data_IF_853385505798
#
_entry.id   IF_853385505798
#
_cell.length_a   1.000
_cell.length_b   1.000
_cell.length_c   1.000
_cell.angle_alpha   90.00
_cell.angle_beta   90.00
_cell.angle_gamma   90.00
#
_symmetry.space_group_name_H-M   'P 1'
#
loop_
_entity.id
_entity.type
_entity.pdbx_description
1 polymer ?
#
# COMPACT_ATOMS: atom_id res chain seq x y z
N UNK A 1 16.05 11.87 -36.52
CA UNK A 1 16.75 12.65 -36.65
C UNK A 1 17.60 12.55 -38.26
N UNK A 2 18.49 14.38 -38.67
CA UNK A 2 18.88 14.50 -40.21
C UNK A 2 20.50 14.51 -39.40
N UNK A 3 21.05 14.03 -40.49
CA UNK A 3 22.53 13.75 -39.95
C UNK A 3 23.17 15.40 -39.85
N UNK A 4 22.34 16.23 -40.35
CA UNK A 4 22.80 17.70 -40.10
C UNK A 4 22.65 18.36 -38.87
N UNK A 5 21.18 17.70 -38.17
CA UNK A 5 20.54 18.16 -36.64
C UNK A 5 21.28 17.66 -35.44
N UNK A 6 22.04 16.27 -36.23
CA UNK A 6 23.24 15.67 -34.96
C UNK A 6 24.34 16.91 -35.21
N UNK A 7 24.93 17.16 -35.62
CA UNK A 7 26.28 18.20 -36.27
C UNK A 7 25.87 19.50 -35.33
N UNK A 8 24.71 19.44 -35.57
CA UNK A 8 24.26 21.09 -34.90
C UNK A 8 24.25 20.44 -33.76
N UNK A 9 23.69 19.98 -32.65
CA UNK A 9 23.67 19.03 -31.58
C UNK A 9 24.89 19.39 -30.64
N UNK A 10 25.85 18.32 -31.26
CA UNK A 10 27.18 18.38 -31.15
C UNK A 10 27.73 20.16 -30.49
N UNK A 11 27.82 20.77 -31.87
CA UNK A 11 28.28 22.04 -31.67
C UNK A 11 27.61 22.93 -30.61
N UNK A 12 26.24 22.77 -30.45
CA UNK A 12 25.82 24.17 -29.73
C UNK A 12 25.68 23.31 -28.07
N UNK A 13 26.02 22.13 -28.09
CA UNK A 13 26.15 21.34 -26.65
C UNK A 13 27.75 21.82 -26.00
N UNK A 14 28.90 21.76 -27.21
CA UNK A 14 30.50 21.76 -26.54
C UNK A 14 30.59 23.40 -26.21
N UNK A 15 29.21 24.70 -26.60
CA UNK A 15 29.57 26.29 -26.28
C UNK A 15 28.98 25.90 -25.04
N UNK A 16 29.69 26.62 -24.02
CA UNK A 16 29.60 26.94 -22.90
C UNK A 16 28.51 28.00 -22.66
N UNK A 17 27.19 26.96 -21.33
CA UNK A 17 26.17 27.96 -21.47
C UNK A 17 26.29 29.36 -21.03
N UNK A 18 26.68 30.10 -20.92
CA UNK A 18 26.88 31.60 -20.68
C UNK A 18 27.13 32.47 -21.52
N UNK A 19 27.43 32.12 -23.01
CA UNK A 19 27.46 32.70 -24.77
C UNK A 19 26.71 32.01 -25.23
N UNK A 20 25.59 31.41 -24.93
CA UNK A 20 24.67 30.59 -25.99
C UNK A 20 23.42 32.03 -25.94
N UNK A 21 23.57 32.48 -27.09
CA UNK A 21 22.04 33.16 -27.42
C UNK A 21 20.59 32.73 -26.90
N UNK A 22 19.77 33.25 -26.73
CA UNK A 22 18.50 32.72 -26.57
C UNK A 22 17.76 32.22 -27.57
N UNK A 23 17.71 32.43 -28.38
CA UNK A 23 17.66 31.86 -30.07
C UNK A 23 18.26 30.45 -29.87
N UNK A 24 19.56 30.69 -29.95
CA UNK A 24 20.55 28.95 -29.77
C UNK A 24 20.31 28.00 -28.43
N UNK A 25 19.75 28.53 -27.45
CA UNK A 25 19.30 27.82 -26.31
C UNK A 25 18.24 26.89 -26.37
N UNK A 26 17.03 27.96 -27.10
CA UNK A 26 15.42 27.46 -27.84
C UNK A 26 15.72 26.31 -28.92
N UNK A 27 17.01 26.42 -29.74
CA UNK A 27 17.31 25.27 -30.52
C UNK A 27 18.03 24.35 -30.40
N UNK A 28 18.83 23.90 -28.83
CA UNK A 28 18.81 23.08 -28.05
C UNK A 28 17.93 21.92 -27.56
N UNK A 29 17.08 23.03 -26.66
CA UNK A 29 15.71 22.33 -25.90
C UNK A 29 15.22 21.52 -27.13
N UNK A 30 14.94 22.17 -28.47
CA UNK A 30 13.85 21.68 -29.26
C UNK A 30 14.91 19.96 -29.99
N UNK A 31 15.82 20.34 -29.73
CA UNK A 31 17.04 19.18 -30.66
C UNK A 31 16.88 18.22 -29.53
N UNK A 32 17.12 18.42 -28.03
CA UNK A 32 16.70 17.50 -26.86
C UNK A 32 15.49 16.39 -26.97
N UNK A 33 14.99 17.29 -26.76
CA UNK A 33 12.82 16.70 -27.31
C UNK A 33 12.78 15.76 -27.92
N UNK A 34 13.84 15.79 -29.26
CA UNK A 34 13.18 15.21 -30.55
C UNK A 34 14.43 13.92 -30.06
N UNK A 35 15.67 13.93 -29.90
CA UNK A 35 16.59 12.82 -29.70
C UNK A 35 15.66 11.99 -28.54
N UNK A 36 15.23 12.94 -27.36
CA UNK A 36 14.12 11.72 -26.20
C UNK A 36 13.24 10.85 -27.05
N UNK A 37 12.29 12.01 -27.53
CA UNK A 37 11.51 11.24 -28.42
C UNK A 37 11.78 9.74 -29.50
N UNK A 38 12.87 9.96 -29.97
CA UNK A 38 13.63 8.44 -30.79
C UNK A 38 13.86 7.65 -29.58
N UNK A 39 14.81 8.03 -28.66
CA UNK A 39 14.91 7.05 -27.51
C UNK A 39 13.78 6.16 -26.65
N UNK A 40 12.52 6.86 -26.94
CA UNK A 40 11.09 6.15 -26.22
C UNK A 40 10.89 5.74 -27.31
N UNK A 41 11.24 5.39 -28.57
CA UNK A 41 10.60 4.75 -29.21
C UNK A 41 11.23 3.24 -29.71
N UNK A 42 12.42 3.18 -29.35
CA UNK A 42 13.49 2.13 -29.15
C UNK A 42 12.97 1.16 -28.17
N UNK A 43 12.86 1.93 -26.62
CA UNK A 43 11.91 0.85 -25.53
C UNK A 43 11.00 0.22 -25.68
N UNK A 44 10.36 -1.01 -26.14
CA UNK A 44 9.35 -1.96 -25.75
C UNK A 44 8.42 -1.20 -25.15
N UNK A 45 7.41 -0.63 -25.39
CA UNK A 45 6.45 -0.09 -24.71
C UNK A 45 5.36 -1.47 -24.58
N UNK A 46 5.78 -1.66 -22.61
CA UNK A 46 4.77 -2.46 -22.10
C UNK A 46 3.59 -2.61 -22.65
N UNK A 47 3.75 -3.74 -22.76
CA UNK A 47 2.08 -4.34 -23.53
C UNK A 47 1.11 -4.35 -22.51
N UNK A 48 0.25 -3.57 -22.67
CA UNK A 48 -0.93 -3.40 -21.69
C UNK A 48 -1.64 -4.88 -21.95
N UNK A 49 -1.62 -5.25 -20.75
CA UNK A 49 -2.40 -6.85 -20.97
C UNK A 49 -4.19 -5.77 -20.52
N UNK A 50 -5.02 -6.14 -21.29
CA UNK A 50 -6.39 -5.90 -21.18
C UNK A 50 -7.16 -7.19 -20.37
N UNK A 51 -6.49 -6.83 -19.19
CA UNK A 51 -7.17 -7.36 -17.86
C UNK A 51 -7.52 -6.58 -17.22
N UNK A 52 -9.08 -6.17 -17.45
CA UNK A 52 -9.67 -5.87 -15.96
C UNK A 52 -9.64 -6.20 -14.96
N UNK A 53 -9.16 -5.88 -13.79
CA UNK A 53 -9.14 -5.60 -12.28
C UNK A 53 -9.50 -6.87 -11.71
N UNK A 54 -8.40 -8.22 -11.63
CA UNK A 54 -8.71 -9.35 -10.85
C UNK A 54 -7.60 -9.04 -9.71
N UNK A 55 -6.52 -8.13 -9.77
CA UNK A 55 -5.78 -7.81 -8.43
C UNK A 55 -5.77 -6.47 -8.18
N UNK A 56 -6.03 -6.26 -7.34
CA UNK A 56 -6.14 -4.52 -6.70
C UNK A 56 -4.65 -4.57 -6.55
N UNK A 57 -4.32 -3.22 -7.50
CA UNK A 57 -3.16 -2.87 -8.02
C UNK A 57 -2.42 -1.64 -6.95
N UNK A 58 -3.65 -1.09 -5.90
CA UNK A 58 -3.31 -0.37 -4.55
C UNK A 58 -2.83 -0.91 -3.96
N UNK A 59 -1.44 -0.75 -3.01
CA UNK A 59 -0.47 -1.16 -1.72
C UNK A 59 -1.65 -0.76 -0.87
N UNK A 60 -1.97 -2.13 -0.14
CA UNK A 60 -2.65 -1.94 0.94
C UNK A 60 -1.87 -1.03 2.00
N UNK A 61 -2.64 0.39 2.23
CA UNK A 61 -1.89 1.08 3.50
C UNK A 61 -1.88 0.74 4.83
N UNK A 62 -1.39 0.23 5.45
CA UNK A 62 -1.03 0.26 6.62
C UNK A 62 -2.20 1.14 7.34
N UNK A 63 -3.22 1.54 7.13
CA UNK A 63 -4.49 1.96 8.31
C UNK A 63 -3.93 1.84 9.93
N UNK A 64 -3.69 2.43 10.48
CA UNK A 64 -3.78 2.58 12.39
C UNK A 64 -5.23 1.55 12.41
N UNK A 65 -4.62 0.35 13.34
CA UNK A 65 -5.92 -0.52 13.75
C UNK A 65 -6.31 0.40 15.06
N UNK A 66 -7.75 0.38 14.31
CA UNK A 66 -8.28 1.02 15.45
C UNK A 66 -9.63 0.52 16.32
N UNK A 67 -9.86 0.09 17.49
CA UNK A 67 -10.65 -0.84 18.05
C UNK A 67 -11.87 0.29 18.04
N UNK A 68 -12.78 -0.23 17.54
CA UNK A 68 -14.72 -0.04 18.11
C UNK A 68 -14.67 0.33 19.40
N UNK A 69 -15.95 1.03 19.48
CA UNK A 69 -16.78 1.00 21.15
C UNK A 69 -16.90 -0.39 21.08
N UNK A 70 -17.63 -0.64 19.85
CA UNK A 70 -18.59 -2.14 19.92
C UNK A 70 -17.30 -3.43 20.72
N UNK A 71 -16.09 -3.38 20.52
CA UNK A 71 -15.13 -4.30 19.90
C UNK A 71 -14.64 -4.12 21.69
N UNK A 72 -14.57 -3.20 22.21
CA UNK A 72 -14.25 -2.62 23.69
C UNK A 72 -15.25 -3.41 24.38
N UNK A 73 -16.37 -3.26 24.36
CA UNK A 73 -17.13 -3.93 25.20
C UNK A 73 -17.26 -5.62 24.84
N UNK A 74 -17.38 -6.03 23.88
CA UNK A 74 -16.55 -7.39 23.37
C UNK A 74 -15.53 -8.09 23.96
N UNK A 75 -14.86 -7.35 23.97
CA UNK A 75 -13.57 -8.15 24.81
C UNK A 75 -14.43 -7.90 26.44
N UNK A 76 -14.40 -6.74 26.82
CA UNK A 76 -14.81 -6.73 28.42
C UNK A 76 -15.48 -7.68 28.55
N UNK A 77 -16.52 -7.88 28.29
CA UNK A 77 -18.13 -9.02 28.28
C UNK A 77 -17.03 -10.42 28.53
N UNK A 78 -16.50 -10.17 27.29
CA UNK A 78 -15.81 -11.94 27.35
C UNK A 78 -14.86 -12.09 28.14
N UNK A 79 -14.06 -10.81 29.02
CA UNK A 79 -12.87 -11.03 30.03
C UNK A 79 -13.80 -11.35 31.44
N UNK A 80 -14.89 -10.83 31.64
CA UNK A 80 -15.69 -11.43 32.39
C UNK A 80 -16.65 -12.30 32.78
N UNK A 81 -17.05 -12.92 31.50
CA UNK A 81 -17.17 -14.42 31.44
C UNK A 81 -16.38 -15.84 31.23
N UNK A 82 -15.25 -14.79 30.96
CA UNK A 82 -14.47 -15.98 31.41
C UNK A 82 -13.37 -15.87 32.67
N UNK A 83 -13.54 -15.15 33.27
CA UNK A 83 -12.93 -14.84 34.45
C UNK A 83 -13.69 -15.71 35.69
N UNK A 84 -15.00 -15.77 35.45
CA UNK A 84 -15.82 -16.95 36.05
C UNK A 84 -15.46 -18.46 35.99
N UNK A 85 -14.31 -18.79 35.09
CA UNK A 85 -14.47 -20.10 34.99
C UNK A 85 -13.34 -20.85 35.68
N UNK A 86 -13.39 -22.08 36.12
CA UNK A 86 -12.30 -22.72 36.78
C UNK A 86 -10.56 -22.77 35.97
N UNK A 87 -11.31 -23.20 34.91
CA UNK A 87 -10.17 -23.45 33.69
C UNK A 87 -9.05 -21.99 33.52
N UNK A 88 -9.96 -20.57 33.76
CA UNK A 88 -9.16 -19.82 33.69
C UNK A 88 -8.23 -19.35 34.91
N UNK A 89 -8.34 -19.39 36.42
CA UNK A 89 -7.43 -19.41 36.93
C UNK A 89 -6.64 -20.25 37.53
N UNK A 90 -7.00 -21.62 37.04
CA UNK A 90 -5.97 -22.65 36.51
C UNK A 90 -5.34 -22.63 35.55
N UNK A 91 -5.31 -21.86 33.89
CA UNK A 91 -4.31 -21.62 32.88
C UNK A 91 -3.28 -20.33 33.29
N UNK A 92 -3.99 -19.08 33.79
CA UNK A 92 -3.85 -17.85 33.75
C UNK A 92 -3.23 -17.44 35.25
N UNK A 93 -4.16 -17.90 36.23
CA UNK A 93 -3.75 -17.75 37.41
C UNK A 93 -4.21 -16.53 38.04
N UNK A 94 -4.24 -15.46 37.56
CA UNK A 94 -4.95 -14.60 38.21
C UNK A 94 -6.10 -12.93 37.12
N UNK A 95 -7.10 -12.97 37.96
CA UNK A 95 -8.00 -11.82 37.44
C UNK A 95 -7.30 -10.81 36.56
N UNK A 96 -6.36 -10.60 37.05
CA UNK A 96 -5.17 -9.41 36.27
C UNK A 96 -4.59 -9.39 35.00
N UNK A 97 -4.08 -10.83 34.68
CA UNK A 97 -3.75 -11.44 33.45
C UNK A 97 -4.43 -10.92 32.30
N UNK A 98 -5.79 -10.79 32.00
CA UNK A 98 -6.59 -10.29 31.21
C UNK A 98 -6.99 -9.35 30.63
N UNK A 99 -5.93 -8.33 30.30
CA UNK A 99 -5.47 -7.05 29.54
C UNK A 99 -5.93 -7.48 28.31
N UNK A 100 -7.00 -5.85 28.18
CA UNK A 100 -7.17 -5.81 26.82
C UNK A 100 -5.79 -5.70 25.53
N UNK A 101 -4.72 -6.01 26.04
CA UNK A 101 -3.18 -5.92 25.38
C UNK A 101 -3.42 -7.61 25.13
N UNK A 102 -3.31 -8.67 26.04
CA UNK A 102 -3.31 -9.74 26.00
C UNK A 102 -4.30 -10.47 25.46
N UNK A 103 -5.27 -10.22 25.34
CA UNK A 103 -6.31 -11.18 24.83
C UNK A 103 -6.62 -10.53 22.98
N UNK A 104 -6.07 -9.15 22.53
CA UNK A 104 -5.53 -8.74 20.81
C UNK A 104 -3.97 -9.72 20.65
N UNK A 105 -3.42 -9.86 21.52
CA UNK A 105 -2.57 -10.62 20.79
C UNK A 105 -2.50 -12.18 20.95
N UNK A 106 -3.66 -12.84 22.07
CA UNK A 106 -4.08 -13.52 21.99
C UNK A 106 -5.00 -13.72 20.47
N UNK A 107 -5.73 -13.15 19.91
CA UNK A 107 -6.88 -13.22 18.98
C UNK A 107 -5.86 -13.14 17.48
N UNK A 108 -4.99 -12.45 17.63
CA UNK A 108 -3.79 -12.57 16.30
C UNK A 108 -3.09 -14.15 16.76
N UNK A 109 -2.82 -14.44 17.28
CA UNK A 109 -2.44 -16.33 17.55
C UNK A 109 -3.18 -17.05 16.96
N UNK A 110 -4.53 -16.83 17.37
CA UNK A 110 -5.67 -17.32 17.29
C UNK A 110 -5.69 -17.64 15.40
N UNK A 111 -6.43 -16.29 14.95
CA UNK A 111 -6.12 -15.85 13.45
C UNK A 111 -5.01 -16.18 12.91
N UNK A 112 -3.90 -16.90 13.01
CA UNK A 112 -3.10 -17.48 12.43
C UNK A 112 -3.34 -18.74 11.87
N UNK A 113 -4.02 -19.19 13.27
CA UNK A 113 -4.23 -21.32 12.98
C UNK A 113 -5.14 -21.25 12.20
N UNK A 114 -6.24 -20.42 11.94
CA UNK A 114 -6.99 -20.28 10.82
C UNK A 114 -7.04 -20.72 9.43
N UNK A 115 -8.06 -21.54 8.61
CA UNK A 115 -7.54 -21.80 7.47
C UNK A 115 -8.05 -20.43 6.68
N UNK A 116 -7.49 -20.54 5.50
CA UNK A 116 -7.65 -19.32 4.76
C UNK A 116 -9.21 -18.68 4.10
N UNK A 117 -9.96 -19.95 4.26
CA UNK A 117 -11.58 -19.77 4.12
C UNK A 117 -12.18 -18.78 5.23
N UNK A 118 -11.58 -19.66 6.52
CA UNK A 118 -12.26 -19.14 7.74
C UNK A 118 -11.77 -17.54 7.95
N UNK A 119 -10.72 -17.29 7.66
CA UNK A 119 -10.02 -15.77 7.28
C UNK A 119 -10.82 -15.02 6.69
N UNK A 120 -11.32 -15.59 5.24
CA UNK A 120 -12.10 -14.71 4.89
C UNK A 120 -13.22 -14.65 5.16
N UNK A 121 -14.03 -15.71 5.72
CA UNK A 121 -15.12 -15.62 6.41
C UNK A 121 -15.12 -13.91 7.37
N UNK A 122 -14.17 -14.46 8.68
CA UNK A 122 -14.37 -13.55 9.38
C UNK A 122 -14.39 -12.32 9.08
N UNK A 123 -12.73 -12.12 7.87
CA UNK A 123 -13.18 -10.54 7.28
C UNK A 123 -14.11 -9.89 6.70
N UNK A 124 -14.84 -10.83 5.76
CA UNK A 124 -15.96 -10.17 5.31
C UNK A 124 -17.20 -9.57 6.52
N UNK A 125 -17.06 -10.67 7.48
CA UNK A 125 -17.90 -10.44 8.71
C UNK A 125 -17.80 -8.81 9.61
N UNK A 126 -16.49 -8.85 9.92
CA UNK A 126 -15.54 -7.41 10.15
C UNK A 126 -16.04 -6.36 9.54
N UNK A 127 -15.49 -6.47 8.16
CA UNK A 127 -16.43 -5.63 7.29
C UNK A 127 -17.73 -4.86 7.48
N UNK A 128 -18.68 -6.12 7.08
CA UNK A 128 -20.17 -5.72 7.47
C UNK A 128 -20.02 -4.89 8.53
N UNK A 129 -19.97 -5.36 9.78
CA UNK A 129 -19.70 -4.59 10.92
C UNK A 129 -19.38 -3.45 11.29
N UNK A 130 -17.99 -2.91 10.91
CA UNK A 130 -17.59 -1.73 10.57
C UNK A 130 -18.88 -0.88 9.84
N UNK A 131 -19.25 -1.37 8.60
CA UNK A 131 -20.04 -0.40 8.00
C UNK A 131 -21.37 0.14 8.67
N UNK A 132 -21.95 -1.05 9.43
CA UNK A 132 -22.79 -1.12 10.31
C UNK A 132 -22.99 0.08 11.43
N UNK A 133 -21.23 0.01 11.91
CA UNK A 133 -21.03 0.99 12.99
C UNK A 133 -20.84 2.60 12.27
N UNK A 134 -20.60 2.46 11.24
CA UNK A 134 -20.68 3.76 10.57
C UNK A 134 -22.16 4.64 10.05
N UNK A 135 -22.95 4.08 10.46
CA UNK A 135 -24.44 4.39 10.12
C UNK A 135 -24.83 5.23 11.64
#
# INVERSE_FOLDING_TARGET
MTNEDKALFEELKTKPTRELKPAEKAKLKSLERLAKKEQQADTPKPKRNNTFGVTPTTQLASVPFRISGEEKSIMTDTAKRIAGTELFYDRLGGKDDLSNNTQMRAALRAYDKLSDEEKVEAIREAKLSMARAQR
#
